data_IF_828650308334
#
_entry.id   IF_828650308334
#
_cell.length_a   1.000
_cell.length_b   1.000
_cell.length_c   1.000
_cell.angle_alpha   90.00
_cell.angle_beta   90.00
_cell.angle_gamma   90.00
#
_symmetry.space_group_name_H-M   'P 1'
#
loop_
_entity.id
_entity.type
_entity.pdbx_description
1 polymer ?
#
# COMPACT_ATOMS: atom_id res chain seq x y z
N UNK A 1 9.62 10.36 -8.86
CA UNK A 1 8.56 10.31 -8.00
C UNK A 1 9.19 9.94 -6.60
N UNK A 2 9.32 9.74 -5.54
CA UNK A 2 9.11 8.88 -4.56
C UNK A 2 7.91 8.04 -4.01
N UNK A 3 8.09 6.91 -4.00
CA UNK A 3 7.13 5.46 -4.19
C UNK A 3 7.66 4.86 -2.67
N UNK A 4 6.44 4.82 -1.83
CA UNK A 4 6.55 3.86 -1.05
C UNK A 4 5.76 2.85 -1.16
N UNK A 5 5.68 1.36 -1.14
CA UNK A 5 5.12 0.05 -1.61
C UNK A 5 5.43 -0.75 0.08
N UNK A 6 4.10 -0.46 0.60
CA UNK A 6 4.11 -1.40 1.71
C UNK A 6 2.95 -2.90 1.59
N UNK A 7 3.22 -3.67 1.36
CA UNK A 7 3.05 -5.37 1.29
C UNK A 7 2.24 -5.56 2.71
N UNK A 8 1.54 -6.40 2.22
CA UNK A 8 0.90 -7.19 3.78
C UNK A 8 1.24 -8.88 3.67
N UNK A 9 1.48 -9.45 2.65
CA UNK A 9 1.67 -11.05 2.45
C UNK A 9 2.90 -11.36 3.18
N UNK A 10 2.26 -12.47 4.02
CA UNK A 10 3.39 -13.32 4.58
C UNK A 10 4.06 -14.17 3.94
N UNK A 11 3.65 -14.53 2.85
CA UNK A 11 4.48 -15.55 1.53
C UNK A 11 4.91 -14.26 0.60
N UNK A 12 6.55 -15.36 0.36
CA UNK A 12 7.11 -14.00 -0.44
C UNK A 12 7.40 -13.85 -1.28
N UNK A 13 6.54 -15.12 -1.83
CA UNK A 13 6.45 -15.11 -3.83
C UNK A 13 4.65 -15.37 -3.52
N UNK A 14 3.76 -14.78 -2.82
CA UNK A 14 2.53 -14.76 -3.02
C UNK A 14 1.74 -13.75 -3.71
N UNK A 15 0.92 -14.07 -4.35
CA UNK A 15 0.02 -13.33 -5.66
C UNK A 15 0.17 -11.63 -5.33
N UNK A 16 -0.15 -11.30 -4.12
CA UNK A 16 -0.24 -10.12 -3.83
C UNK A 16 1.38 -9.30 -4.03
N UNK A 17 2.59 -9.79 -3.80
CA UNK A 17 3.86 -9.35 -3.79
C UNK A 17 4.30 -9.18 -5.38
N UNK A 18 3.81 -10.60 -6.29
CA UNK A 18 3.89 -10.40 -7.29
C UNK A 18 3.71 -9.09 -8.32
N UNK A 19 2.45 -8.64 -8.10
CA UNK A 19 1.94 -7.38 -8.18
C UNK A 19 2.60 -6.25 -7.63
N UNK A 20 2.98 -6.34 -6.54
CA UNK A 20 4.32 -5.23 -5.88
C UNK A 20 5.47 -5.33 -6.48
N UNK A 21 5.98 -6.55 -6.90
CA UNK A 21 7.36 -6.60 -8.01
C UNK A 21 7.42 -6.32 -9.37
N UNK A 22 6.10 -6.25 -9.86
CA UNK A 22 5.94 -6.00 -10.68
C UNK A 22 5.72 -4.56 -11.48
N UNK A 23 5.03 -3.72 -10.30
CA UNK A 23 5.18 -2.48 -10.21
C UNK A 23 6.02 -1.75 -10.15
N UNK A 24 6.91 -2.09 -8.72
CA UNK A 24 8.06 -1.40 -8.45
C UNK A 24 8.86 -1.18 -9.58
N UNK A 25 9.15 -2.55 -10.50
CA UNK A 25 10.04 -2.46 -11.92
C UNK A 25 9.53 -1.86 -12.83
N UNK A 26 8.24 -1.40 -13.45
CA UNK A 26 7.79 -0.63 -13.78
C UNK A 26 8.41 1.12 -13.64
N UNK A 27 8.02 1.08 -12.38
CA UNK A 27 8.22 2.52 -11.94
C UNK A 27 9.83 2.79 -11.76
N UNK A 28 10.89 2.05 -11.42
CA UNK A 28 11.83 2.28 -11.84
C UNK A 28 12.84 2.36 -13.16
N UNK A 29 11.95 1.24 -14.21
CA UNK A 29 12.41 1.76 -15.16
C UNK A 29 11.95 3.04 -15.99
N UNK A 30 10.92 3.39 -15.21
CA UNK A 30 10.49 5.04 -15.75
C UNK A 30 11.46 6.29 -14.83
N UNK A 31 11.93 5.79 -13.68
CA UNK A 31 12.78 6.61 -13.49
C UNK A 31 12.31 7.21 -12.00
N UNK A 32 11.75 6.48 -11.53
CA UNK A 32 10.84 6.86 -10.20
C UNK A 32 12.01 5.84 -9.27
N UNK A 33 11.88 6.75 -8.05
CA UNK A 33 12.72 6.46 -6.81
C UNK A 33 11.32 5.01 -5.96
N UNK A 34 11.87 3.91 -5.39
CA UNK A 34 10.43 2.80 -4.99
C UNK A 34 11.19 2.39 -3.59
N UNK A 35 10.60 2.58 -2.47
CA UNK A 35 11.32 1.87 -1.22
C UNK A 35 10.24 1.09 -1.12
N UNK A 36 10.45 -0.37 -0.74
CA UNK A 36 9.11 -1.43 0.20
C UNK A 36 9.53 -1.59 1.40
N UNK A 37 8.16 -1.72 1.74
CA UNK A 37 8.05 -2.75 2.61
C UNK A 37 7.26 -3.60 3.35
N UNK A 38 7.66 -4.63 3.80
CA UNK A 38 6.78 -6.08 3.94
C UNK A 38 6.67 -6.48 5.09
N UNK A 39 5.42 -5.53 5.48
CA UNK A 39 4.51 -5.35 6.90
C UNK A 39 4.72 -6.79 7.20
N UNK A 40 4.35 -7.86 6.94
CA UNK A 40 4.14 -9.43 6.78
C UNK A 40 5.49 -10.25 7.90
N UNK A 41 6.81 -9.36 7.64
CA UNK A 41 7.76 -9.46 7.18
C UNK A 41 8.91 -9.13 8.52
N UNK A 42 8.38 -8.14 8.86
CA UNK A 42 8.73 -6.93 9.50
C UNK A 42 8.47 -7.04 11.12
N UNK A 43 9.28 -6.21 12.43
CA UNK A 43 8.45 -6.25 13.52
C UNK A 43 7.68 -4.67 13.37
N UNK A 44 6.51 -4.48 13.48
CA UNK A 44 5.23 -3.68 13.64
C UNK A 44 4.76 -4.10 15.10
N UNK A 45 4.79 -3.49 16.17
CA UNK A 45 3.99 -3.45 17.58
C UNK A 45 2.46 -2.58 16.85
N UNK A 46 0.97 -3.29 16.88
CA UNK A 46 0.28 -2.46 16.32
C UNK A 46 -0.20 -1.21 17.77
N UNK A 47 -1.34 -0.24 17.02
CA UNK A 47 -0.84 0.58 17.84
C UNK A 47 -1.64 0.39 18.90
N UNK A 48 -1.40 1.01 20.41
CA UNK A 48 -2.05 1.17 21.51
C UNK A 48 -3.04 1.73 22.09
N UNK A 49 -3.11 2.76 21.53
CA UNK A 49 -4.41 3.99 21.76
C UNK A 49 -3.65 4.85 22.84
N UNK A 50 -2.31 4.33 23.06
CA UNK A 50 -1.48 5.41 24.50
C UNK A 50 -1.49 6.96 24.19
N UNK A 51 -1.34 7.49 22.75
CA UNK A 51 -1.48 8.77 22.90
C UNK A 51 -0.51 9.47 23.06
N UNK A 52 0.53 8.77 23.42
CA UNK A 52 1.96 9.34 23.66
C UNK A 52 2.75 10.55 22.56
N UNK A 53 2.42 9.86 21.29
CA UNK A 53 2.82 10.47 20.07
C UNK A 53 2.01 11.82 19.83
N UNK A 54 0.67 12.15 20.37
CA UNK A 54 0.08 13.18 20.06
C UNK A 54 -0.44 13.80 18.73
N UNK A 55 -0.62 12.54 17.92
CA UNK A 55 -0.90 12.64 16.39
C UNK A 55 0.21 12.75 15.66
N UNK A 56 1.82 13.50 16.04
CA UNK A 56 2.56 14.12 14.96
C UNK A 56 4.06 13.72 15.58
N UNK A 57 4.43 12.92 16.89
CA UNK A 57 5.26 13.07 17.60
C UNK A 57 6.06 11.31 17.42
N UNK A 58 6.91 10.91 18.59
CA UNK A 58 7.56 9.66 18.22
C UNK A 58 6.61 9.01 18.83
N UNK A 59 6.62 7.59 18.14
CA UNK A 59 6.08 6.71 18.93
C UNK A 59 6.69 5.93 20.55
N UNK A 60 5.81 5.62 21.14
CA UNK A 60 6.57 4.64 22.26
C UNK A 60 7.51 3.61 22.00
N UNK A 61 7.03 2.77 20.44
CA UNK A 61 7.54 1.71 20.08
C UNK A 61 8.77 2.02 18.84
N UNK A 62 9.54 1.50 19.72
CA UNK A 62 11.12 1.89 18.44
C UNK A 62 10.87 0.54 18.02
N UNK A 63 10.39 0.40 16.48
CA UNK A 63 10.54 -0.86 15.61
C UNK A 63 10.17 -0.67 14.29
N UNK A 64 10.14 -1.27 13.58
CA UNK A 64 10.26 -1.11 11.78
C UNK A 64 9.45 -0.24 11.65
N UNK A 65 9.10 0.18 12.18
CA UNK A 65 7.62 1.53 11.73
C UNK A 65 8.50 2.82 11.58
N UNK A 66 9.50 2.97 12.25
CA UNK A 66 10.79 3.95 11.48
C UNK A 66 10.88 4.40 10.26
N UNK A 67 11.41 2.99 10.13
CA UNK A 67 11.31 3.12 7.97
C UNK A 67 10.48 3.98 7.77
N UNK A 68 8.97 3.35 8.01
CA UNK A 68 7.66 3.67 7.35
C UNK A 68 7.34 5.03 7.41
N UNK A 69 8.03 5.66 8.31
CA UNK A 69 7.63 6.92 9.09
C UNK A 69 8.65 7.99 7.86
N UNK A 70 10.16 7.32 7.66
CA UNK A 70 11.09 8.23 7.07
C UNK A 70 11.00 8.08 5.73
N UNK A 71 10.10 7.73 4.91
CA UNK A 71 9.90 7.29 3.92
C UNK A 71 8.29 7.94 3.23
N UNK A 72 7.45 7.51 4.24
CA UNK A 72 5.92 8.02 3.77
C UNK A 72 5.95 9.40 4.01
N UNK A 73 6.54 10.19 5.02
CA UNK A 73 6.80 11.55 4.71
C UNK A 73 7.24 12.43 3.61
N UNK A 74 8.15 11.77 3.30
CA UNK A 74 8.82 11.85 1.67
C UNK A 74 8.48 11.48 0.66
N UNK A 75 7.59 10.25 0.45
CA UNK A 75 6.84 9.94 -0.69
C UNK A 75 5.78 11.10 -1.33
N UNK A 76 6.19 10.57 -2.65
CA UNK A 76 4.88 11.32 -3.76
C UNK A 76 3.43 10.30 -3.44
N UNK A 77 3.74 9.56 -3.86
CA UNK A 77 2.80 7.94 -3.79
C UNK A 77 2.88 7.14 -2.76
N UNK A 78 1.84 6.54 -2.21
CA UNK A 78 2.04 5.43 -1.14
C UNK A 78 0.89 3.93 -1.91
N UNK A 79 1.77 3.22 -2.47
CA UNK A 79 1.23 1.85 -2.23
C UNK A 79 0.72 0.90 -1.59
N UNK A 80 -0.48 0.44 -1.77
CA UNK A 80 -0.98 -0.85 -0.63
C UNK A 80 -1.37 -1.61 -1.17
N UNK A 81 -0.55 -2.73 -0.73
CA UNK A 81 -0.55 -4.13 -1.96
C UNK A 81 -0.77 -4.95 -0.37
N UNK A 82 -1.94 -5.58 -0.62
CA UNK A 82 -2.75 -6.84 0.21
C UNK A 82 -3.40 -7.85 -0.45
N UNK A 83 -3.27 -9.17 0.30
CA UNK A 83 -4.10 -9.69 -0.41
C UNK A 83 -5.41 -9.65 0.96
N UNK A 84 -6.51 -10.27 0.64
CA UNK A 84 -7.56 -9.57 1.02
C UNK A 84 -8.34 -11.20 2.01
N UNK A 85 -7.80 -11.25 3.27
CA UNK A 85 -8.05 -11.52 4.48
C UNK A 85 -9.33 -11.57 5.24
N UNK A 86 -10.41 -12.44 5.17
CA UNK A 86 -11.81 -12.24 5.97
C UNK A 86 -12.37 -10.69 5.71
N UNK A 87 -12.33 -10.80 4.18
CA UNK A 87 -12.80 -9.63 3.71
C UNK A 87 -12.27 -8.08 4.16
N UNK A 88 -11.00 -8.63 4.75
CA UNK A 88 -10.16 -6.85 4.96
C UNK A 88 -8.90 -6.98 4.55
N UNK A 89 -8.37 -5.81 5.04
CA UNK A 89 -6.86 -5.50 4.49
C UNK A 89 -6.13 -6.36 5.27
N UNK A 90 -5.01 -7.34 5.49
CA UNK A 90 -4.47 -7.91 6.03
C UNK A 90 -3.80 -7.68 7.38
N UNK A 91 -3.84 -8.63 8.75
CA UNK A 91 -4.23 -8.00 9.73
C UNK A 91 -2.23 -6.74 10.14
N UNK A 92 -1.19 -7.48 8.95
CA UNK A 92 0.13 -6.73 9.36
C UNK A 92 0.01 -5.68 8.96
N UNK A 93 -0.53 -5.29 7.58
CA UNK A 93 -0.47 -3.82 6.77
C UNK A 93 -1.17 -3.15 7.78
N UNK A 94 -2.41 -3.76 8.15
CA UNK A 94 -3.21 -3.07 9.21
C UNK A 94 -2.59 -2.35 10.14
N UNK A 95 -2.10 -3.17 10.89
CA UNK A 95 -1.01 -2.73 12.04
C UNK A 95 -0.21 -1.27 11.43
N UNK A 96 0.49 -1.27 10.50
CA UNK A 96 1.06 -0.17 9.93
C UNK A 96 0.22 0.78 9.75
N UNK A 97 -0.92 0.71 9.51
CA UNK A 97 -1.27 1.81 8.73
C UNK A 97 -2.32 2.41 10.17
N UNK A 98 -2.61 1.54 11.48
CA UNK A 98 -3.01 2.10 12.69
C UNK A 98 -1.81 3.23 13.16
N UNK A 99 -0.51 2.67 13.07
CA UNK A 99 0.60 3.40 13.13
C UNK A 99 0.61 4.75 12.69
N UNK A 100 -0.40 4.99 11.32
CA UNK A 100 -0.12 6.46 10.66
C UNK A 100 -0.80 7.60 11.49
N UNK A 101 -1.37 7.29 13.32
CA UNK A 101 -1.45 8.25 13.90
C UNK A 101 -0.76 8.62 14.42
N UNK A 102 0.11 8.42 14.70
CA UNK A 102 1.48 8.28 15.38
C UNK A 102 2.35 9.86 14.56
N UNK A 103 1.97 9.36 13.11
CA UNK A 103 2.27 10.53 12.02
C UNK A 103 1.26 11.25 11.23
N UNK A 104 0.38 11.30 11.28
CA UNK A 104 -0.93 11.80 11.44
C UNK A 104 -0.86 13.41 10.44
N UNK A 105 -0.25 14.35 11.12
CA UNK A 105 0.28 15.62 11.13
C UNK A 105 1.00 15.85 9.78
N UNK A 106 2.13 14.79 9.95
CA UNK A 106 3.04 14.77 8.76
C UNK A 106 2.93 14.60 7.42
N UNK A 107 1.77 13.56 6.95
CA UNK A 107 1.34 12.56 6.10
C UNK A 107 0.37 13.10 5.33
N UNK A 108 -0.62 14.05 6.07
CA UNK A 108 -1.98 14.82 5.27
C UNK A 108 -1.14 15.78 4.62
N UNK A 109 -0.28 15.69 3.47
CA UNK A 109 -0.11 16.42 2.28
C UNK A 109 -0.46 15.80 1.21
N UNK A 110 -0.68 16.30 0.17
CA UNK A 110 -1.53 15.57 -0.94
C UNK A 110 -0.10 15.07 -1.61
N UNK A 111 -0.86 13.15 -1.56
CA UNK A 111 0.35 12.46 -2.30
C UNK A 111 -0.94 11.81 -3.03
N UNK A 112 -0.29 10.60 -3.80
CA UNK A 112 -0.94 10.06 -4.47
C UNK A 112 -1.57 8.73 -3.58
N UNK A 113 -2.45 8.09 -4.05
CA UNK A 113 -2.58 6.37 -3.37
C UNK A 113 -3.07 5.08 -4.17
N UNK A 114 -2.33 4.35 -4.30
CA UNK A 114 -2.76 3.16 -5.42
C UNK A 114 -3.14 2.00 -4.54
N UNK A 115 -3.98 1.26 -4.31
CA UNK A 115 -4.61 -0.23 -3.92
C UNK A 115 -4.48 -1.01 -4.92
N UNK A 116 -3.25 -2.53 -4.96
CA UNK A 116 -3.15 -3.61 -5.34
C UNK A 116 -3.87 -4.86 -4.62
N UNK A 117 -5.12 -5.31 -4.82
CA UNK A 117 -5.49 -6.26 -4.23
C UNK A 117 -5.92 -7.60 -4.51
N UNK A 118 -5.76 -8.59 -3.65
CA UNK A 118 -5.85 -10.46 -4.78
C UNK A 118 -6.32 -10.84 -3.51
N UNK A 119 -7.14 -11.77 -4.28
CA UNK A 119 -8.46 -12.58 -3.42
C UNK A 119 -8.87 -13.67 -4.00
N UNK A 120 -9.65 -14.96 -3.50
CA UNK A 120 -9.56 -16.65 -3.95
C UNK A 120 -10.90 -16.35 -4.78
N UNK A 121 -11.87 -15.72 -3.83
CA UNK A 121 -13.08 -15.56 -4.57
C UNK A 121 -13.38 -14.84 -6.04
N UNK A 122 -14.49 -15.12 -6.81
CA UNK A 122 -14.80 -14.15 -8.22
C UNK A 122 -15.67 -12.97 -7.63
N UNK A 123 -16.48 -13.14 -6.84
CA UNK A 123 -17.54 -12.70 -6.23
C UNK A 123 -17.39 -10.89 -5.81
N UNK A 124 -17.69 -10.01 -6.64
CA UNK A 124 -17.65 -8.69 -6.80
C UNK A 124 -18.03 -8.10 -5.31
N UNK A 125 -19.17 -8.99 -4.72
CA UNK A 125 -19.59 -8.33 -3.48
C UNK A 125 -18.82 -8.56 -2.37
N UNK A 126 -17.93 -9.56 -2.29
CA UNK A 126 -16.93 -9.77 -1.31
C UNK A 126 -15.80 -8.66 -1.10
N UNK A 127 -15.57 -8.07 -2.17
CA UNK A 127 -14.65 -7.09 -2.98
C UNK A 127 -15.09 -5.55 -1.63
N UNK A 128 -16.77 -5.28 -1.49
CA UNK A 128 -17.16 -4.26 -1.02
C UNK A 128 -16.40 -3.89 0.50
N UNK A 129 -16.28 -4.58 1.45
CA UNK A 129 -15.93 -4.07 2.47
C UNK A 129 -14.74 -3.58 2.83
N UNK A 130 -13.62 -4.27 1.78
CA UNK A 130 -11.98 -4.13 1.85
C UNK A 130 -11.88 -2.61 1.13
N UNK A 131 -12.66 -2.56 0.35
CA UNK A 131 -12.67 -1.09 -1.24
C UNK A 131 -13.27 0.21 0.16
N UNK A 132 -14.66 -0.69 0.91
CA UNK A 132 -15.46 0.68 1.63
C UNK A 132 -14.39 1.65 2.42
N UNK A 133 -13.32 0.34 3.32
CA UNK A 133 -12.19 0.91 4.01
C UNK A 133 -11.38 1.40 3.00
N UNK A 134 -10.64 1.03 2.34
CA UNK A 134 -9.52 1.95 1.91
C UNK A 134 -10.10 3.35 1.09
N UNK A 135 -11.35 3.61 0.56
CA UNK A 135 -12.09 4.74 0.31
C UNK A 135 -11.70 5.95 1.20
N UNK A 136 -12.19 5.03 2.63
CA UNK A 136 -11.99 6.67 3.86
C UNK A 136 -10.75 7.05 4.17
N UNK A 137 -9.65 6.05 3.84
CA UNK A 137 -8.13 6.13 4.25
C UNK A 137 -7.59 7.08 3.12
N UNK A 138 -7.15 7.27 1.62
CA UNK A 138 -6.83 8.23 1.42
C UNK A 138 -7.55 9.89 1.28
N UNK A 139 -8.87 9.69 1.54
CA UNK A 139 -10.14 10.96 1.48
C UNK A 139 -9.35 11.53 2.78
N UNK A 140 -9.23 10.85 3.93
CA UNK A 140 -9.08 11.41 5.38
C UNK A 140 -7.37 11.92 5.29
N UNK A 141 -6.58 11.21 4.80
CA UNK A 141 -5.32 12.00 4.51
C UNK A 141 -5.30 13.04 3.76
N UNK A 142 -6.51 13.52 2.96
CA UNK A 142 -6.48 14.54 1.40
C UNK A 142 -4.80 13.97 0.52
N UNK A 143 -5.32 12.61 0.05
CA UNK A 143 -4.60 11.81 -0.68
C UNK A 143 -5.21 11.37 -1.71
N UNK A 144 -5.19 11.61 -3.51
CA UNK A 144 -5.42 11.31 -4.70
C UNK A 144 -5.73 9.91 -4.72
N UNK A 145 -6.63 9.03 -4.43
CA UNK A 145 -6.60 7.48 -5.18
C UNK A 145 -6.58 7.48 -6.56
N UNK A 146 -5.38 7.42 -6.93
CA UNK A 146 -4.93 7.32 -8.33
C UNK A 146 -5.60 5.71 -9.30
N UNK A 147 -5.11 4.40 -8.86
CA UNK A 147 -5.88 3.58 -9.43
C UNK A 147 -5.63 2.10 -8.45
N UNK A 148 -7.07 1.33 -8.83
CA UNK A 148 -6.76 0.62 -7.85
C UNK A 148 -6.83 -1.46 -9.10
N UNK A 149 -5.87 -1.94 -9.19
CA UNK A 149 -5.58 -3.07 -9.31
C UNK A 149 -6.52 -4.17 -8.27
N UNK A 150 -7.39 -4.75 -8.64
CA UNK A 150 -7.82 -5.88 -7.85
C UNK A 150 -8.02 -6.99 -8.42
N UNK A 151 -7.48 -7.76 -7.96
CA UNK A 151 -7.16 -9.35 -8.86
C UNK A 151 -8.11 -10.31 -8.01
N UNK A 152 -9.78 -10.42 -8.28
CA UNK A 152 -9.87 -12.19 -7.92
C UNK A 152 -9.53 -12.99 -8.88
N UNK A 153 -10.17 -14.64 -7.88
CA UNK A 153 -10.00 -15.88 -8.19
C UNK A 153 -8.56 -16.24 -8.15
N UNK A 154 -7.61 -15.82 -7.49
CA UNK A 154 -5.91 -16.00 -7.45
C UNK A 154 -5.93 -16.59 -6.07
N UNK A 155 -6.20 -17.84 -6.07
CA UNK A 155 -5.90 -18.87 -4.68
C UNK A 155 -4.48 -19.69 -4.07
N UNK A 156 -4.27 -20.05 -4.99
CA UNK A 156 -2.78 -21.01 -5.12
C UNK A 156 -1.42 -19.44 -5.36
N UNK A 157 -0.33 -19.39 -4.54
CA UNK A 157 0.94 -19.30 -4.58
C UNK A 157 0.80 -18.76 -6.16
N UNK A 158 1.14 -18.20 -6.94
CA UNK A 158 1.97 -18.03 -8.11
C UNK A 158 0.72 -18.06 -8.97
N UNK A 159 0.00 -18.43 -8.75
CA UNK A 159 -1.56 -18.31 -9.85
C UNK A 159 -1.62 -17.09 -10.46
N UNK A 160 -1.33 -16.15 -10.12
CA UNK A 160 -1.50 -14.58 -10.32
C UNK A 160 -0.59 -14.38 -11.67
N UNK A 161 0.56 -15.38 -11.68
CA UNK A 161 1.24 -15.08 -13.23
C UNK A 161 0.75 -15.61 -14.28
N UNK A 162 -0.36 -16.05 -14.04
CA UNK A 162 -1.55 -16.91 -15.64
C UNK A 162 -2.50 -15.81 -15.71
N UNK A 163 -2.13 -14.53 -15.01
CA UNK A 163 -2.86 -13.55 -15.19
C UNK A 163 -2.47 -12.13 -16.19
N UNK A 164 -3.56 -11.41 -16.19
CA UNK A 164 -3.38 -10.05 -17.03
C UNK A 164 -2.43 -8.90 -15.82
N UNK A 165 -2.99 -9.16 -14.73
CA UNK A 165 -2.75 -8.26 -13.34
C UNK A 165 -0.88 -7.71 -13.30
N UNK A 166 -0.29 -9.04 -13.48
CA UNK A 166 1.24 -8.83 -13.40
C UNK A 166 1.83 -7.47 -14.69
N UNK A 167 1.10 -7.44 -15.49
CA UNK A 167 1.19 -7.00 -16.93
C UNK A 167 1.04 -5.31 -16.43
N UNK A 168 -0.39 -5.25 -16.10
CA UNK A 168 -1.34 -4.42 -15.40
C UNK A 168 -0.46 -3.38 -14.67
N UNK A 169 -0.13 -4.18 -13.19
CA UNK A 169 1.01 -3.32 -12.18
C UNK A 169 1.72 -3.27 -12.76
N UNK A 170 3.43 -3.65 -13.75
CA UNK A 170 4.41 -3.41 -14.39
C UNK A 170 4.10 -1.79 -15.08
N UNK A 171 2.63 -1.64 -16.06
CA UNK A 171 2.59 -0.89 -17.05
C UNK A 171 2.01 0.86 -16.11
N UNK A 172 0.94 0.16 -15.04
CA UNK A 172 0.43 1.16 -13.95
C UNK A 172 2.33 1.73 -13.45
N UNK A 173 2.99 1.27 -12.66
CA UNK A 173 4.17 1.77 -12.73
C UNK A 173 4.75 2.63 -13.77
N UNK A 174 5.02 2.41 -14.93
CA UNK A 174 5.90 2.85 -16.23
C UNK A 174 4.61 4.02 -16.17
N UNK A 175 3.50 4.26 -16.45
CA UNK A 175 2.75 5.11 -16.57
C UNK A 175 2.74 5.95 -15.76
N UNK A 176 3.14 6.14 -14.46
CA UNK A 176 3.37 7.02 -13.34
C UNK A 176 3.98 8.54 -13.82
N UNK A 177 2.98 9.56 -13.45
CA UNK A 177 3.29 10.78 -13.56
C UNK A 177 3.23 11.77 -12.39
N UNK A 178 4.10 12.53 -12.02
CA UNK A 178 3.70 13.70 -11.02
C UNK A 178 2.37 14.60 -11.23
N UNK A 179 1.40 14.26 -10.63
CA UNK A 179 0.35 15.52 -10.52
C UNK A 179 0.54 16.44 -10.84
N UNK A 180 0.67 17.70 -11.42
CA UNK A 180 0.77 19.29 -11.53
C UNK A 180 1.98 19.10 -12.77
N UNK A 181 2.07 18.51 -14.01
CA UNK A 181 2.53 19.46 -14.90
C UNK A 181 2.06 18.90 -16.55
N UNK A 182 0.68 19.59 -15.61
CA UNK A 182 -0.72 19.82 -16.83
C UNK A 182 -0.33 21.47 -17.09
N UNK A 183 0.27 21.75 -17.92
CA UNK A 183 0.36 22.81 -19.26
C UNK A 183 -0.75 24.08 -18.43
N UNK A 184 0.41 24.89 -18.01
CA UNK A 184 -0.19 26.29 -18.28
C UNK A 184 0.05 26.68 -19.92
#
# INVERSE_FOLDING_TARGET
>A
MKILVLTGSPREHGNSNTLADHFIRGAEESGHEAARFDAALRNVHPCTACNSCGMNGPCVFDDDFNFIREHIISADLAAFVTPMYYFGISARLKAVIDRFYAINGSIRTPKQAVLMMTYADISKRKESPILTHYDVLPEYLGWTDAVRIIAPGVWAEGSISRTEFPKKAYLLGRALSRQGASSQ
#
